data_IF_564216805464
#
_entry.id   IF_564216805464
#
_cell.length_a   1.000
_cell.length_b   1.000
_cell.length_c   1.000
_cell.angle_alpha   90.00
_cell.angle_beta   90.00
_cell.angle_gamma   90.00
#
_symmetry.space_group_name_H-M   'P 1'
#
loop_
_entity.id
_entity.type
_entity.pdbx_description
1 polymer ?
#
# COMPACT_ATOMS: atom_id res chain seq x y z
N UNK A 1 -25.43 -33.93 34.20
CA UNK A 1 -25.81 -33.76 33.04
C UNK A 1 -26.15 -32.23 32.16
N UNK A 2 -24.24 -31.95 31.80
CA UNK A 2 -24.55 -30.48 31.29
C UNK A 2 -24.51 -30.29 29.97
N UNK A 3 -25.71 -29.15 29.81
CA UNK A 3 -25.69 -28.83 28.42
C UNK A 3 -25.02 -27.81 27.73
N UNK A 4 -24.46 -28.17 26.49
CA UNK A 4 -23.46 -27.24 25.82
C UNK A 4 -24.75 -26.09 25.38
N UNK A 5 -24.00 -25.13 25.26
CA UNK A 5 -25.18 -23.90 24.39
C UNK A 5 -24.76 -24.45 23.28
N UNK A 6 -25.78 -24.28 22.16
CA UNK A 6 -25.79 -24.17 20.88
C UNK A 6 -25.06 -22.66 20.62
N UNK A 7 -24.09 -23.23 20.04
CA UNK A 7 -23.48 -21.48 19.08
C UNK A 7 -24.04 -21.46 17.59
N UNK A 8 -25.08 -20.91 17.90
CA UNK A 8 -25.81 -20.57 16.47
C UNK A 8 -25.11 -19.53 16.73
N UNK A 9 -24.11 -19.65 14.63
CA UNK A 9 -23.58 -18.78 14.10
C UNK A 9 -24.45 -17.84 13.57
N UNK A 10 -24.37 -16.52 13.73
CA UNK A 10 -25.57 -16.02 13.00
C UNK A 10 -25.13 -15.60 11.61
N UNK A 11 -26.09 -16.35 10.81
CA UNK A 11 -26.04 -16.05 9.24
C UNK A 11 -25.39 -14.86 8.71
N UNK A 12 -25.71 -14.05 9.41
CA UNK A 12 -25.76 -12.25 9.20
C UNK A 12 -24.29 -11.98 9.57
N UNK A 13 -23.88 -12.70 10.13
CA UNK A 13 -22.42 -11.99 10.50
C UNK A 13 -20.98 -12.83 9.83
N UNK A 14 -21.32 -13.77 9.02
CA UNK A 14 -20.80 -14.06 8.17
C UNK A 14 -21.03 -13.78 6.64
N UNK A 15 -22.43 -12.97 6.74
CA UNK A 15 -22.61 -12.33 5.08
C UNK A 15 -21.93 -10.98 5.28
N UNK A 16 -21.59 -10.44 6.33
CA UNK A 16 -21.47 -8.59 6.60
C UNK A 16 -19.81 -9.26 6.43
N UNK A 17 -19.31 -10.34 6.55
CA UNK A 17 -17.79 -10.58 6.47
C UNK A 17 -17.14 -10.92 5.19
N UNK A 18 -18.46 -11.41 4.83
CA UNK A 18 -17.92 -11.49 3.33
C UNK A 18 -18.45 -10.25 1.91
N UNK A 19 -19.40 -8.85 2.75
CA UNK A 19 -19.79 -7.93 1.82
C UNK A 19 -19.08 -7.08 2.08
N UNK A 20 -17.81 -7.37 2.89
CA UNK A 20 -16.35 -6.39 3.22
C UNK A 20 -15.53 -7.30 2.04
N UNK A 21 -15.66 -6.90 0.94
CA UNK A 21 -14.93 -7.10 -0.54
C UNK A 21 -13.72 -6.10 -0.18
N UNK A 22 -12.86 -6.49 0.55
CA UNK A 22 -11.84 -5.20 0.85
C UNK A 22 -10.89 -5.25 -0.29
N UNK A 23 -11.54 -3.80 -0.87
CA UNK A 23 -10.50 -3.43 -2.12
C UNK A 23 -9.21 -3.23 -1.79
N UNK A 24 -9.11 -4.32 -2.19
CA UNK A 24 -7.06 -4.03 -2.39
C UNK A 24 -6.63 -2.59 -2.70
N UNK A 25 -5.92 -2.07 -1.47
CA UNK A 25 -5.16 -1.40 -2.02
C UNK A 25 -4.21 -1.08 -3.00
N UNK A 26 -3.66 -2.43 -3.28
CA UNK A 26 -3.15 -2.67 -5.04
C UNK A 26 -3.91 -3.37 -5.80
N UNK A 27 -2.84 -3.13 -7.38
CA UNK A 27 -3.17 -4.03 -8.16
C UNK A 27 -2.13 -5.21 -8.80
N UNK A 28 -2.08 -5.62 -9.18
CA UNK A 28 -1.32 -6.47 -9.72
C UNK A 28 -0.24 -5.75 -11.23
N UNK A 29 0.83 -5.28 -11.17
CA UNK A 29 1.59 -5.04 -12.17
C UNK A 29 2.60 -6.04 -12.69
N UNK A 30 2.23 -6.26 -14.32
CA UNK A 30 2.67 -7.40 -14.58
C UNK A 30 4.33 -6.33 -15.57
N UNK A 31 5.16 -6.84 -15.60
CA UNK A 31 6.37 -6.31 -16.43
C UNK A 31 7.41 -7.31 -17.15
N UNK A 32 7.23 -7.34 -18.17
CA UNK A 32 7.63 -8.34 -18.73
C UNK A 32 9.09 -7.51 -19.43
N UNK A 33 10.27 -7.76 -19.62
CA UNK A 33 11.65 -7.46 -20.12
C UNK A 33 11.50 -7.99 -21.62
N UNK A 34 10.59 -9.33 -22.15
CA UNK A 34 10.71 -9.75 -23.53
C UNK A 34 10.06 -8.30 -24.48
N UNK A 35 10.72 -8.80 -25.74
CA UNK A 35 9.92 -8.42 -26.99
C UNK A 35 8.64 -8.42 -27.37
N UNK A 36 7.69 -9.83 -26.54
CA UNK A 36 6.39 -10.09 -27.00
C UNK A 36 5.81 -9.75 -25.74
N UNK A 37 4.34 -9.42 -25.57
CA UNK A 37 3.40 -8.97 -24.54
C UNK A 37 3.18 -10.59 -24.20
N UNK A 38 3.15 -10.95 -22.80
CA UNK A 38 2.61 -12.14 -22.36
C UNK A 38 1.16 -11.62 -21.87
N UNK A 39 0.36 -12.65 -22.11
CA UNK A 39 -0.95 -12.34 -21.25
C UNK A 39 -1.33 -13.68 -20.55
N UNK A 40 -1.94 -13.40 -18.81
CA UNK A 40 -2.24 -14.70 -18.13
C UNK A 40 -3.31 -15.21 -17.60
N UNK A 41 -3.67 -16.32 -17.67
CA UNK A 41 -4.92 -16.73 -17.89
C UNK A 41 -5.80 -16.00 -16.33
N UNK A 42 -7.28 -16.00 -15.78
CA UNK A 42 -7.56 -14.97 -14.61
C UNK A 42 -7.11 -16.03 -13.70
N UNK A 43 -6.95 -17.48 -13.52
CA UNK A 43 -6.68 -18.02 -12.48
C UNK A 43 -5.42 -17.92 -12.30
N UNK A 44 -4.12 -17.87 -13.11
CA UNK A 44 -2.88 -17.26 -12.86
C UNK A 44 -2.47 -16.01 -12.51
N UNK A 45 -3.38 -15.18 -12.75
CA UNK A 45 -3.64 -13.81 -11.97
C UNK A 45 -4.05 -13.94 -10.85
N UNK A 46 -5.14 -14.56 -10.58
CA UNK A 46 -5.73 -14.80 -9.42
C UNK A 46 -4.60 -15.60 -8.08
N UNK A 47 -4.04 -16.52 -8.69
CA UNK A 47 -3.29 -17.11 -7.47
C UNK A 47 -2.47 -15.97 -7.21
N UNK A 48 -1.25 -15.56 -8.35
CA UNK A 48 -0.23 -14.63 -7.95
C UNK A 48 -0.88 -13.41 -7.26
N UNK A 49 -2.19 -12.85 -7.38
CA UNK A 49 -2.58 -11.99 -5.90
C UNK A 49 -2.96 -12.32 -5.23
N UNK A 50 -2.90 -13.87 -4.84
CA UNK A 50 -2.97 -14.29 -3.75
C UNK A 50 -2.11 -14.91 -3.10
N UNK A 51 -1.02 -14.97 -3.31
CA UNK A 51 0.88 -15.16 -3.31
C UNK A 51 1.03 -13.60 -2.20
N UNK A 52 0.55 -12.89 -2.90
CA UNK A 52 0.97 -11.04 -2.69
C UNK A 52 0.15 -10.68 -1.83
N UNK A 53 -1.08 -11.65 -1.60
CA UNK A 53 -1.92 -11.42 -0.35
C UNK A 53 -1.78 -11.90 0.83
N UNK A 54 -1.00 -13.38 0.87
CA UNK A 54 -0.18 -14.12 1.62
C UNK A 54 1.13 -13.64 2.58
N UNK A 55 1.60 -12.66 1.40
CA UNK A 55 3.10 -12.37 2.12
C UNK A 55 3.51 -10.95 1.54
N UNK A 56 3.13 -10.39 2.27
CA UNK A 56 2.78 -8.87 2.66
C UNK A 56 4.14 -8.15 2.93
N UNK A 57 5.09 -8.96 2.96
CA UNK A 57 6.86 -8.31 3.18
C UNK A 57 7.17 -8.23 1.47
N UNK A 58 6.53 -9.51 0.68
CA UNK A 58 7.34 -9.40 -0.64
C UNK A 58 7.16 -8.59 -1.48
N UNK A 59 8.44 -7.93 -1.98
CA UNK A 59 7.79 -6.39 -3.02
C UNK A 59 7.59 -6.77 -4.12
N UNK A 60 7.62 -8.11 -4.65
CA UNK A 60 7.41 -8.45 -6.00
C UNK A 60 7.69 -10.20 -5.92
N UNK A 61 7.66 -10.74 -7.13
CA UNK A 61 7.96 -12.10 -7.05
C UNK A 61 8.62 -12.43 -9.21
N UNK A 62 9.46 -13.04 -9.40
CA UNK A 62 9.73 -13.15 -11.08
C UNK A 62 9.12 -14.73 -11.27
N UNK A 63 8.15 -14.52 -12.22
CA UNK A 63 8.04 -15.63 -13.07
C UNK A 63 9.21 -15.79 -14.10
N UNK A 64 9.76 -17.17 -14.30
CA UNK A 64 10.39 -17.81 -15.02
C UNK A 64 9.34 -18.42 -16.44
N UNK A 65 9.47 -17.37 -17.74
CA UNK A 65 8.57 -17.94 -18.62
C UNK A 65 9.67 -18.83 -20.01
N UNK A 66 8.79 -19.31 -20.96
CA UNK A 66 9.90 -19.05 -21.87
C UNK A 66 10.23 -18.40 -23.24
N UNK A 67 9.68 -17.54 -23.10
CA UNK A 67 9.88 -15.79 -23.67
C UNK A 67 11.01 -14.78 -22.56
N UNK A 68 11.44 -15.31 -21.39
CA UNK A 68 12.10 -14.79 -20.72
C UNK A 68 11.18 -14.87 -18.76
N UNK A 69 11.84 -13.67 -18.74
CA UNK A 69 11.83 -13.34 -17.02
C UNK A 69 10.24 -11.98 -17.33
N UNK A 70 9.31 -12.54 -16.61
CA UNK A 70 8.19 -11.76 -16.07
C UNK A 70 8.28 -11.38 -14.47
N UNK A 71 8.46 -9.85 -14.57
CA UNK A 71 8.58 -9.31 -13.09
C UNK A 71 7.03 -9.05 -12.80
N UNK A 72 6.66 -9.04 -11.29
CA UNK A 72 5.34 -9.09 -10.77
C UNK A 72 4.83 -8.73 -9.27
N UNK A 73 4.47 -7.48 -9.60
CA UNK A 73 4.57 -6.80 -8.24
C UNK A 73 2.93 -6.04 -7.55
N UNK A 74 2.92 -5.45 -6.69
CA UNK A 74 1.87 -4.43 -5.99
C UNK A 74 2.07 -3.23 -6.56
N UNK A 75 1.13 -2.86 -7.41
CA UNK A 75 1.25 -1.85 -7.69
C UNK A 75 0.20 -0.89 -6.88
N UNK A 76 0.14 0.14 -5.90
CA UNK A 76 -0.46 1.05 -5.11
C UNK A 76 -0.73 2.01 -5.99
N UNK A 77 -1.83 2.42 -5.84
CA UNK A 77 -2.58 3.30 -6.70
C UNK A 77 -1.81 4.57 -6.22
N UNK A 78 -1.91 5.42 -6.83
CA UNK A 78 -1.05 6.86 -6.26
C UNK A 78 -1.71 7.85 -5.56
N UNK A 79 -1.89 7.41 -4.37
CA UNK A 79 -2.13 8.11 -3.26
C UNK A 79 -2.03 7.55 -2.06
N UNK A 80 -1.77 6.70 -2.06
CA UNK A 80 -1.89 5.59 -0.44
C UNK A 80 -1.13 5.82 0.44
N UNK A 81 0.48 6.80 0.08
CA UNK A 81 0.54 7.52 1.30
C UNK A 81 -0.61 8.76 2.20
N UNK A 82 -0.91 9.63 1.41
CA UNK A 82 -2.33 10.45 1.74
C UNK A 82 -3.26 9.88 2.42
N UNK A 83 -3.87 8.51 2.36
CA UNK A 83 -4.61 7.83 2.45
C UNK A 83 -3.89 7.31 4.17
N UNK A 84 -2.49 6.92 4.13
CA UNK A 84 -2.08 6.83 5.42
C UNK A 84 -2.05 7.74 6.30
N UNK A 85 -1.38 8.89 5.83
CA UNK A 85 -1.81 10.09 6.69
C UNK A 85 -3.15 10.63 7.19
N UNK A 86 -3.89 10.27 6.44
CA UNK A 86 -5.37 10.57 6.84
C UNK A 86 -5.75 9.24 7.91
N UNK A 87 -5.53 8.32 8.24
CA UNK A 87 -5.43 7.29 9.01
C UNK A 87 -5.01 7.71 10.33
N UNK A 88 -3.01 7.73 10.08
CA UNK A 88 -2.77 8.77 11.20
C UNK A 88 -3.03 9.22 11.99
N UNK A 89 -4.02 10.56 11.27
CA UNK A 89 -4.54 11.73 11.71
C UNK A 89 -5.33 11.32 12.37
N UNK A 90 -6.38 10.41 12.02
CA UNK A 90 -7.84 9.60 12.82
C UNK A 90 -8.02 9.32 13.54
N UNK A 91 -6.11 8.10 14.04
CA UNK A 91 -6.33 7.79 15.23
C UNK A 91 -5.73 8.42 16.34
N UNK A 92 -5.03 9.81 15.87
CA UNK A 92 -4.13 10.93 16.86
C UNK A 92 -5.36 11.55 17.24
N UNK A 93 -6.40 12.01 16.17
CA UNK A 93 -8.10 12.86 17.04
C UNK A 93 -8.71 11.79 17.65
N UNK A 94 -8.78 10.60 17.33
CA UNK A 94 -9.54 10.12 18.22
C UNK A 94 -9.70 9.46 19.51
N UNK A 95 -7.78 9.35 20.11
CA UNK A 95 -7.19 9.45 21.28
C UNK A 95 -6.62 10.16 21.74
N UNK A 96 -6.96 11.09 22.47
CA UNK A 96 -6.01 11.75 22.92
C UNK A 96 -4.70 11.54 23.76
N UNK A 97 -4.67 10.54 24.40
CA UNK A 97 -4.10 9.52 24.79
C UNK A 97 -2.78 9.39 24.27
N UNK A 98 -2.84 8.73 22.80
CA UNK A 98 -2.10 8.81 21.73
C UNK A 98 -1.39 9.47 21.42
N UNK A 99 -0.22 9.78 21.97
CA UNK A 99 0.84 11.49 21.48
C UNK A 99 1.66 10.97 20.00
N UNK A 100 1.57 9.62 19.66
CA UNK A 100 2.36 9.65 18.55
C UNK A 100 2.61 7.83 17.60
N UNK A 101 2.39 7.73 17.02
CA UNK A 101 2.99 6.22 16.42
C UNK A 101 4.15 6.07 15.92
N UNK A 102 5.01 5.62 16.15
CA UNK A 102 6.49 4.66 15.62
C UNK A 102 6.15 3.89 14.69
N UNK A 103 7.18 4.15 13.58
CA UNK A 103 7.37 3.82 12.19
C UNK A 103 8.36 3.33 12.22
N UNK A 104 8.93 1.94 12.90
CA UNK A 104 10.00 1.22 12.91
C UNK A 104 10.69 1.32 11.22
N UNK A 105 12.31 1.88 11.17
CA UNK A 105 12.68 1.78 9.93
C UNK A 105 12.87 -0.10 9.88
N UNK A 106 13.50 -0.20 8.50
CA UNK A 106 13.66 -1.37 7.87
C UNK A 106 15.03 -1.36 6.65
N UNK A 107 16.23 -1.67 7.42
CA UNK A 107 17.36 -1.66 6.53
C UNK A 107 17.76 -0.29 6.25
N UNK A 108 17.54 0.73 5.06
CA UNK A 108 18.20 1.90 5.15
C UNK A 108 17.13 2.94 5.59
N UNK A 109 15.58 2.77 5.93
CA UNK A 109 14.88 3.85 5.96
C UNK A 109 15.09 4.00 8.10
N UNK A 110 15.22 5.46 8.38
CA UNK A 110 15.64 5.80 9.73
C UNK A 110 14.13 5.55 10.75
N UNK A 111 14.07 5.33 11.45
CA UNK A 111 12.43 5.33 12.35
C UNK A 111 12.02 6.98 12.46
N UNK A 112 10.70 6.44 12.36
CA UNK A 112 9.85 7.98 12.13
C UNK A 112 8.85 7.68 12.98
N UNK A 113 8.64 8.97 13.57
CA UNK A 113 7.37 9.66 14.28
C UNK A 113 6.49 10.63 13.84
N UNK A 114 4.92 9.62 13.76
CA UNK A 114 3.82 10.55 13.19
C UNK A 114 3.20 11.33 14.74
N UNK A 115 2.82 12.32 14.66
CA UNK A 115 2.40 13.46 15.86
C UNK A 115 1.15 13.79 15.10
N UNK A 116 0.46 14.48 16.00
CA UNK A 116 -0.39 15.21 15.86
C UNK A 116 -0.77 17.21 15.13
N UNK A 117 1.15 17.39 14.88
CA UNK A 117 1.67 17.92 14.74
C UNK A 117 2.39 17.50 13.15
N UNK A 118 2.42 16.27 13.27
CA UNK A 118 3.22 16.18 12.07
C UNK A 118 2.58 14.78 11.53
N UNK A 119 1.12 14.58 11.22
CA UNK A 119 0.50 13.02 11.27
C UNK A 119 1.16 12.18 9.95
N UNK A 120 2.25 12.17 9.35
CA UNK A 120 2.73 11.69 7.89
C UNK A 120 3.54 10.49 8.36
N UNK A 121 3.83 9.63 7.16
CA UNK A 121 4.07 8.37 7.22
C UNK A 121 5.40 8.06 6.99
N UNK A 122 5.90 8.77 5.94
CA UNK A 122 6.93 8.76 5.25
C UNK A 122 7.66 9.68 6.07
N UNK A 123 9.06 9.95 5.77
CA UNK A 123 10.13 10.80 6.44
C UNK A 123 10.45 11.93 5.54
N UNK A 124 10.22 11.74 4.47
CA UNK A 124 10.55 12.30 3.35
C UNK A 124 8.79 13.14 2.39
N UNK A 125 8.02 12.94 3.28
CA UNK A 125 6.65 13.19 3.03
C UNK A 125 5.99 14.12 3.07
N UNK A 126 6.99 15.08 3.93
CA UNK A 126 6.88 16.58 3.85
C UNK A 126 7.48 16.98 2.40
N UNK A 127 8.69 16.61 1.74
CA UNK A 127 8.71 16.84 0.47
C UNK A 127 8.05 15.98 -0.83
N UNK A 128 7.62 15.36 -0.49
CA UNK A 128 6.44 14.75 -1.62
C UNK A 128 5.00 15.99 -1.53
N UNK A 129 4.79 16.11 -0.44
CA UNK A 129 3.79 17.14 -0.33
C UNK A 129 3.74 18.61 -0.67
N UNK A 130 5.21 19.11 -0.22
CA UNK A 130 5.61 20.38 -0.72
C UNK A 130 5.48 20.04 -2.77
N UNK A 131 5.96 18.78 -3.65
CA UNK A 131 5.87 18.62 -4.69
C UNK A 131 4.31 18.97 -5.05
N UNK A 132 3.74 17.76 -4.51
CA UNK A 132 2.43 18.04 -4.46
C UNK A 132 1.21 19.09 -4.67
N UNK A 133 1.59 19.95 -3.73
CA UNK A 133 0.77 21.24 -3.74
C UNK A 133 1.39 22.19 -4.27
N UNK A 134 3.14 22.26 -4.56
CA UNK A 134 3.08 23.16 -5.67
C UNK A 134 2.80 22.59 -7.41
N UNK A 135 2.34 21.31 -7.78
CA UNK A 135 1.82 21.13 -8.36
C UNK A 135 0.34 21.37 -8.71
N UNK A 136 0.00 21.21 -7.67
CA UNK A 136 -1.85 21.42 -7.45
C UNK A 136 -1.83 22.88 -7.46
N UNK A 137 -0.94 23.44 -7.06
CA UNK A 137 -0.84 25.52 -6.76
C UNK A 137 -0.44 25.85 -8.05
N UNK A 138 -0.18 25.02 -9.25
CA UNK A 138 0.69 25.19 -10.70
C UNK A 138 1.61 26.26 -10.48
N UNK A 139 2.18 26.02 -9.49
CA UNK A 139 3.51 26.37 -9.23
C UNK A 139 5.08 25.53 -10.12
N UNK A 140 4.69 24.29 -10.12
CA UNK A 140 5.36 23.46 -11.12
C UNK A 140 4.91 23.03 -12.20
N UNK A 141 5.51 22.39 -13.02
CA UNK A 141 4.85 21.25 -14.21
C UNK A 141 4.96 20.12 -13.53
N UNK A 142 3.82 19.17 -14.71
CA UNK A 142 4.02 17.60 -14.15
C UNK A 142 5.31 17.29 -14.41
N UNK A 143 6.51 17.49 -15.27
CA UNK A 143 7.41 17.08 -15.11
C UNK A 143 9.05 17.54 -14.52
N UNK A 144 8.18 18.79 -13.63
CA UNK A 144 9.06 18.85 -12.46
C UNK A 144 8.94 18.37 -11.42
N UNK A 145 7.88 18.01 -11.14
CA UNK A 145 6.92 17.47 -10.31
C UNK A 145 7.66 15.99 -10.54
N UNK A 146 7.67 15.81 -11.20
CA UNK A 146 7.82 13.74 -11.71
C UNK A 146 9.64 14.16 -11.27
N UNK A 147 10.23 15.02 -11.46
CA UNK A 147 11.54 15.03 -11.82
C UNK A 147 12.29 14.96 -9.81
N UNK A 148 11.17 15.91 -9.56
CA UNK A 148 11.30 16.46 -8.10
C UNK A 148 11.32 15.09 -7.16
N UNK A 149 10.32 14.70 -7.32
CA UNK A 149 9.04 13.46 -6.41
C UNK A 149 10.83 12.20 -6.99
N UNK A 150 11.08 12.19 -7.95
CA UNK A 150 11.92 11.11 -8.14
C UNK A 150 13.78 11.77 -7.27
N UNK A 151 14.06 12.61 -7.84
CA UNK A 151 14.94 13.22 -6.39
C UNK A 151 14.69 12.78 -5.11
N UNK A 152 13.58 12.84 -4.53
CA UNK A 152 13.41 12.65 -3.00
C UNK A 152 13.49 11.09 -3.19
N UNK A 153 12.79 10.20 -3.94
CA UNK A 153 12.97 8.25 -3.88
C UNK A 153 14.50 8.32 -3.57
N UNK A 154 15.63 8.57 -4.34
CA UNK A 154 16.36 8.66 -4.35
C UNK A 154 17.54 8.59 -3.18
N UNK A 155 17.02 9.57 -2.35
CA UNK A 155 17.72 10.06 -0.87
C UNK A 155 17.20 9.37 0.31
N UNK A 156 15.92 8.84 0.16
CA UNK A 156 15.79 7.94 1.29
C UNK A 156 16.85 6.33 0.83
#
# INVERSE_FOLDING_TARGET
MNKTPDRSVNPSAIKRARESVQTRPWQLLIQNNGAQPISFSEQTVSALTRILDLLPHLDGLTLKTEAGDVHVSRDFSGDTTGAVDSHISTILTADPHISGIVFSGSGKSSEHVATRDDPRYLPAGKEFAIVRDALKAGLIDSDEALRKTKAIYKKD
#
